data_IF_329172973284
#
_entry.id   IF_329172973284
#
_cell.length_a   1.000
_cell.length_b   1.000
_cell.length_c   1.000
_cell.angle_alpha   90.00
_cell.angle_beta   90.00
_cell.angle_gamma   90.00
#
_symmetry.space_group_name_H-M   'P 1'
#
loop_
_entity.id
_entity.type
_entity.pdbx_description
1 polymer ?
#
# COMPACT_ATOMS: atom_id res chain seq x y z
N UNK A 1 -11.80 -18.11 2.00
CA UNK A 1 -10.75 -18.31 2.24
C UNK A 1 -9.57 -17.29 1.69
N UNK A 2 -9.07 -15.78 2.15
CA UNK A 2 -8.56 -14.98 1.54
C UNK A 2 -6.83 -15.01 2.19
N UNK A 3 -6.56 -15.75 0.94
CA UNK A 3 -4.53 -16.01 0.82
C UNK A 3 -4.36 -14.27 1.38
N UNK A 4 -3.95 -13.82 2.64
CA UNK A 4 -2.78 -13.31 2.44
C UNK A 4 -1.79 -13.01 1.83
N UNK A 5 -1.40 -12.70 0.86
CA UNK A 5 -0.45 -12.59 -0.24
C UNK A 5 0.78 -10.88 -0.03
N UNK A 6 1.41 -10.77 -0.58
CA UNK A 6 2.59 -9.83 -0.77
C UNK A 6 2.71 -9.04 -1.94
N UNK A 7 2.15 -8.00 -2.70
CA UNK A 7 3.40 -7.58 -3.70
C UNK A 7 4.38 -7.05 -3.47
N UNK A 8 5.34 -7.62 -4.53
CA UNK A 8 6.81 -7.21 -4.42
C UNK A 8 7.03 -6.02 -5.89
N UNK A 9 7.83 -5.36 -5.93
CA UNK A 9 8.69 -5.17 -6.87
C UNK A 9 10.25 -5.32 -6.62
N UNK A 10 11.25 -5.37 -7.35
CA UNK A 10 12.84 -4.89 -7.41
C UNK A 10 12.91 -3.96 -8.56
N UNK A 11 13.84 -2.80 -8.51
CA UNK A 11 13.99 -2.23 -9.64
C UNK A 11 15.38 -1.31 -9.25
N UNK A 12 16.53 -1.36 -10.44
CA UNK A 12 17.47 -0.34 -10.44
C UNK A 12 17.04 0.65 -11.03
N UNK A 13 16.48 1.93 -10.43
CA UNK A 13 16.03 3.48 -10.95
C UNK A 13 17.71 3.73 -11.34
N UNK A 14 16.86 5.01 -12.07
CA UNK A 14 18.20 6.21 -12.49
C UNK A 14 18.52 6.74 -11.26
N UNK A 15 19.67 7.04 -11.36
CA UNK A 15 20.86 8.10 -10.00
C UNK A 15 21.39 6.63 -9.44
N UNK A 16 21.05 5.34 -9.67
CA UNK A 16 22.01 4.26 -8.96
C UNK A 16 21.11 4.36 -7.19
N UNK A 17 19.94 3.99 -7.33
CA UNK A 17 19.20 3.34 -6.56
C UNK A 17 18.57 2.17 -6.35
N UNK A 18 18.53 1.49 -6.60
CA UNK A 18 18.21 0.19 -5.89
C UNK A 18 17.14 -0.09 -5.29
N UNK A 19 16.05 -0.24 -5.54
CA UNK A 19 14.54 -0.23 -4.34
C UNK A 19 14.37 -1.62 -4.77
N UNK A 20 13.89 -1.88 -3.16
CA UNK A 20 12.48 -3.29 -3.37
C UNK A 20 11.78 -3.07 -2.48
N UNK A 21 10.53 -3.29 -2.83
CA UNK A 21 9.43 -2.50 -2.52
C UNK A 21 8.51 -3.76 -2.43
N UNK A 22 7.60 -3.92 -1.21
CA UNK A 22 7.13 -4.67 -0.86
C UNK A 22 5.53 -4.69 -0.14
N UNK A 23 4.26 -4.54 -0.78
CA UNK A 23 3.06 -3.80 -0.40
C UNK A 23 2.70 -5.29 0.46
N UNK A 24 1.46 -4.62 1.80
CA UNK A 24 1.15 -5.96 2.43
C UNK A 24 0.18 -5.37 2.99
N UNK A 25 -1.26 -5.99 3.36
CA UNK A 25 -1.65 -7.02 2.33
C UNK A 25 -2.01 -7.23 1.26
N UNK A 26 -2.05 -8.04 0.47
CA UNK A 26 -2.65 -7.96 -0.86
C UNK A 26 -3.38 -9.69 -0.60
N UNK A 27 -4.70 -9.69 -0.98
CA UNK A 27 -5.29 -8.68 -1.62
C UNK A 27 -5.58 -7.69 0.34
N UNK A 28 -6.06 -6.48 -0.46
CA UNK A 28 -6.53 -5.59 0.79
C UNK A 28 -7.61 -5.00 0.23
N UNK A 29 -8.60 -4.99 1.56
CA UNK A 29 -9.76 -4.68 1.63
C UNK A 29 -10.19 -2.75 1.42
N UNK A 30 -11.17 -2.48 0.90
CA UNK A 30 -11.27 -1.22 1.27
C UNK A 30 -11.53 -0.39 2.67
N UNK A 31 -11.00 1.02 2.80
CA UNK A 31 -10.79 1.15 4.16
C UNK A 31 -9.52 0.46 5.16
N UNK A 32 -8.80 -0.34 4.27
CA UNK A 32 -7.90 -1.11 5.45
C UNK A 32 -6.83 -0.30 4.82
N UNK A 33 -5.70 -0.44 5.66
CA UNK A 33 -4.04 0.06 5.40
C UNK A 33 -3.64 -1.01 4.95
N UNK A 34 -3.07 -0.42 3.70
CA UNK A 34 -1.63 -1.09 3.20
C UNK A 34 -0.62 -0.42 3.28
N UNK A 35 0.75 -1.41 3.35
CA UNK A 35 1.73 -1.21 3.88
C UNK A 35 2.64 -1.41 3.19
N UNK A 36 3.73 0.04 2.40
CA UNK A 36 4.79 -0.27 2.18
C UNK A 36 5.87 -0.66 3.04
N UNK A 37 6.57 -1.42 2.99
CA UNK A 37 7.66 -1.85 3.16
C UNK A 37 9.25 -1.71 1.60
N UNK A 38 9.98 -0.67 1.85
CA UNK A 38 10.88 -0.37 1.19
C UNK A 38 12.55 -0.58 1.83
N UNK A 39 13.45 -1.89 0.75
CA UNK A 39 14.45 -1.97 0.95
C UNK A 39 15.04 -0.61 0.26
N UNK A 40 16.34 0.04 0.15
CA UNK A 40 17.13 0.93 -0.80
C UNK A 40 18.68 0.88 -0.25
N UNK A 41 19.24 0.90 -1.83
CA UNK A 41 20.18 0.69 -1.47
C UNK A 41 20.88 2.02 -2.64
N UNK A 42 21.63 3.18 -2.38
CA UNK A 42 22.09 3.90 -3.25
C UNK A 42 23.94 3.92 -3.55
N UNK A 43 23.97 3.56 -4.50
CA UNK A 43 25.06 3.06 -4.79
C UNK A 43 26.06 4.01 -6.04
N UNK A 44 25.31 4.72 -6.44
CA UNK A 44 25.64 5.79 -7.50
C UNK A 44 25.31 7.27 -7.00
N UNK A 45 26.40 7.87 -7.82
CA UNK A 45 26.32 9.85 -6.75
C UNK A 45 26.37 10.25 -8.08
N UNK A 46 26.31 9.90 -9.46
CA UNK A 46 26.24 10.77 -10.82
C UNK A 46 25.28 11.70 -10.40
N UNK A 47 23.96 11.64 -10.14
CA UNK A 47 23.10 13.13 -10.19
C UNK A 47 22.49 12.85 -8.92
N UNK A 48 23.34 13.08 -7.43
CA UNK A 48 22.59 14.04 -6.35
C UNK A 48 22.03 15.20 -6.55
N UNK A 49 21.40 14.99 -5.97
CA UNK A 49 20.71 17.00 -5.57
C UNK A 49 21.61 17.61 -5.49
N UNK A 50 21.48 18.96 -6.16
CA UNK A 50 22.31 20.06 -5.34
C UNK A 50 22.89 20.23 -3.70
N UNK A 51 21.48 19.72 -3.25
CA UNK A 51 21.84 19.57 -1.50
C UNK A 51 22.38 18.36 -0.98
N UNK A 52 23.09 17.70 -2.13
CA UNK A 52 23.78 16.38 -1.35
C UNK A 52 23.03 15.34 -1.39
N UNK A 53 21.73 15.25 -1.38
CA UNK A 53 20.69 14.28 -1.10
C UNK A 53 19.83 13.72 -2.14
N UNK A 54 19.52 12.76 -1.96
CA UNK A 54 19.09 11.11 -2.99
C UNK A 54 17.46 11.35 -2.51
N UNK A 55 16.60 11.75 -3.10
CA UNK A 55 15.01 11.24 -3.15
C UNK A 55 14.52 10.39 -3.72
N UNK A 56 13.83 10.11 -3.10
CA UNK A 56 12.21 9.08 -3.84
C UNK A 56 11.39 9.87 -3.87
N UNK A 57 10.62 9.79 -4.84
CA UNK A 57 9.01 9.96 -4.55
C UNK A 57 8.39 9.11 -4.83
N UNK A 58 6.81 8.85 -4.25
CA UNK A 58 6.02 8.15 -4.55
C UNK A 58 4.82 8.56 -5.12
N UNK A 59 3.89 8.27 -6.04
CA UNK A 59 3.00 8.78 -6.91
C UNK A 59 2.06 7.55 -6.82
N UNK A 60 0.62 7.87 -6.63
CA UNK A 60 -0.29 7.11 -6.01
C UNK A 60 -2.04 7.79 -7.20
N UNK A 61 -2.77 7.61 -6.69
CA UNK A 61 -4.07 7.80 -7.35
C UNK A 61 -4.89 8.56 -6.17
N UNK A 62 -5.43 9.94 -5.84
CA UNK A 62 -5.49 10.39 -4.60
C UNK A 62 -7.27 9.97 -4.66
N UNK A 63 -7.28 9.08 -5.76
CA UNK A 63 -8.82 8.70 -5.13
C UNK A 63 -8.84 7.05 -4.59
N UNK A 64 -8.09 6.48 -4.75
CA UNK A 64 -7.09 5.25 -4.51
C UNK A 64 -7.30 5.19 -3.15
N UNK A 65 -6.01 6.11 -3.00
CA UNK A 65 -5.25 5.55 -1.33
C UNK A 65 -4.76 7.13 -1.04
N UNK A 66 -4.70 6.92 0.57
CA UNK A 66 -4.60 8.34 1.00
C UNK A 66 -3.53 7.86 1.85
N UNK A 67 -2.10 8.73 2.20
CA UNK A 67 -1.08 8.60 2.81
C UNK A 67 -1.68 8.91 4.29
N UNK A 68 -0.87 8.11 5.20
CA UNK A 68 -0.98 8.52 6.53
C UNK A 68 -0.05 8.51 7.44
N UNK A 69 0.88 7.90 7.05
CA UNK A 69 2.24 8.03 7.37
C UNK A 69 3.67 7.23 7.46
N UNK A 70 4.70 7.55 7.84
CA UNK A 70 5.91 6.67 6.99
C UNK A 70 6.58 6.93 8.25
N UNK A 71 7.56 5.63 8.76
CA UNK A 71 8.65 5.82 9.46
C UNK A 71 9.88 6.91 9.66
N UNK A 72 10.18 7.70 8.45
CA UNK A 72 11.09 8.73 8.30
C UNK A 72 9.96 9.30 7.69
N UNK A 73 10.37 11.35 8.23
CA UNK A 73 9.59 12.13 7.83
C UNK A 73 9.57 12.43 6.02
N UNK A 74 8.64 12.86 5.59
CA UNK A 74 8.50 12.94 4.23
C UNK A 74 9.43 14.47 3.80
N UNK A 75 9.63 14.79 2.99
CA UNK A 75 10.07 15.96 2.70
C UNK A 75 9.17 17.11 1.88
N UNK A 76 8.07 16.21 1.33
CA UNK A 76 6.80 17.21 0.66
C UNK A 76 6.15 15.79 0.42
N UNK A 77 4.45 16.55 1.05
CA UNK A 77 3.22 15.57 0.67
C UNK A 77 2.39 16.47 0.32
N UNK A 78 1.77 16.30 -0.85
CA UNK A 78 0.50 16.86 -1.55
C UNK A 78 -0.15 15.79 -2.21
N UNK A 79 -1.54 15.60 -1.96
CA UNK A 79 -2.46 14.63 -2.50
C UNK A 79 -1.91 13.95 -3.87
N UNK A 80 -1.95 12.52 -4.09
CA UNK A 80 -1.35 11.65 -4.83
C UNK A 80 0.28 11.50 -5.31
N UNK A 81 1.07 12.78 -4.54
CA UNK A 81 2.35 12.34 -4.58
C UNK A 81 3.61 12.71 -3.08
N UNK A 82 4.21 11.96 -2.58
CA UNK A 82 4.77 11.94 -1.19
C UNK A 82 6.07 11.91 -1.51
N UNK A 83 7.12 12.51 -1.39
CA UNK A 83 8.88 12.28 -1.49
C UNK A 83 9.72 11.99 0.20
N UNK A 84 10.39 11.72 0.13
CA UNK A 84 10.85 11.38 1.04
C UNK A 84 13.11 11.29 0.54
N UNK A 85 13.84 11.79 1.66
CA UNK A 85 14.79 12.18 1.45
C UNK A 85 15.90 10.48 1.77
N UNK A 86 15.96 10.35 1.43
CA UNK A 86 17.27 8.64 1.49
C UNK A 86 18.77 8.79 2.01
N UNK A 87 19.21 10.13 2.10
CA UNK A 87 19.89 10.31 2.12
C UNK A 87 21.32 9.84 1.32
N UNK A 88 22.68 9.43 1.95
CA UNK A 88 23.56 8.31 1.25
C UNK A 88 23.80 6.97 1.87
N UNK A 89 24.15 6.27 0.85
CA UNK A 89 24.00 4.61 1.43
C UNK A 89 22.46 3.59 1.40
N UNK A 90 22.69 2.64 2.56
CA UNK A 90 21.28 1.62 1.98
C UNK A 90 20.47 1.70 3.32
N UNK A 91 19.45 1.37 3.57
CA UNK A 91 18.24 1.86 4.54
C UNK A 91 17.09 1.02 4.08
N UNK A 92 16.63 1.49 4.91
CA UNK A 92 14.99 0.64 4.87
C UNK A 92 13.66 1.58 5.67
N UNK A 93 12.50 1.58 4.89
CA UNK A 93 11.70 2.22 5.35
C UNK A 93 10.06 1.76 5.20
N UNK A 94 9.44 2.38 6.16
CA UNK A 94 7.58 1.90 6.24
C UNK A 94 6.48 2.88 5.73
N UNK A 95 5.93 2.38 4.63
CA UNK A 95 4.85 3.72 4.38
C UNK A 95 4.17 2.91 5.02
N UNK A 96 2.81 3.91 5.34
CA UNK A 96 0.89 3.49 5.72
C UNK A 96 -0.04 3.73 4.90
N UNK A 97 -0.61 3.71 4.03
CA UNK A 97 -1.21 4.05 3.23
C UNK A 97 -2.44 3.79 3.51
N UNK A 98 -3.75 4.23 3.26
CA UNK A 98 -5.47 3.74 3.25
C UNK A 98 -5.63 3.85 2.09
N UNK A 99 -6.57 2.53 2.06
CA UNK A 99 -7.68 2.10 0.64
C UNK A 99 -8.86 2.65 0.80
N UNK A 100 -8.97 3.68 -0.45
CA UNK A 100 -10.43 4.08 -0.36
C UNK A 100 -10.79 4.10 -1.35
N UNK A 101 -10.48 3.03 -2.47
CA UNK A 101 -10.89 2.30 -3.53
C UNK A 101 -12.48 1.86 -3.26
N UNK A 102 -13.19 1.68 -3.85
CA UNK A 102 -14.59 0.51 -2.86
C UNK A 102 -14.99 -0.67 -4.05
N UNK A 103 -14.28 -0.36 -5.02
CA UNK A 103 -14.81 -1.04 -6.34
C UNK A 103 -13.17 -2.09 -6.56
N UNK A 104 -13.54 -3.06 -6.78
CA UNK A 104 -12.68 -4.63 -6.97
C UNK A 104 -11.55 -3.86 -8.17
N UNK A 105 -10.45 -4.03 -7.87
CA UNK A 105 -9.23 -4.07 -8.81
C UNK A 105 -7.72 -3.42 -8.69
N UNK A 106 -6.74 -3.28 -9.40
CA UNK A 106 -5.55 -3.08 -8.94
C UNK A 106 -5.02 -2.16 -8.73
N UNK A 107 -4.73 -1.43 -7.58
CA UNK A 107 -4.11 -0.24 -7.26
C UNK A 107 -2.39 -0.62 -7.62
N UNK A 108 -2.39 0.64 -8.55
CA UNK A 108 -1.15 0.96 -9.02
C UNK A 108 -0.18 2.13 -7.92
N UNK A 109 0.94 1.85 -7.38
CA UNK A 109 1.90 2.65 -6.86
C UNK A 109 2.86 2.96 -7.55
N UNK A 110 3.23 4.09 -7.74
CA UNK A 110 4.75 4.44 -8.68
C UNK A 110 5.81 4.85 -7.63
N UNK A 111 6.75 4.67 -7.73
CA UNK A 111 8.08 4.71 -6.93
C UNK A 111 9.09 5.47 -8.24
N UNK A 112 9.76 6.32 -7.76
CA UNK A 112 10.42 6.98 -8.80
C UNK A 112 11.58 7.70 -8.61
N UNK A 113 12.93 7.61 -8.60
CA UNK A 113 14.06 8.61 -8.55
C UNK A 113 13.98 10.03 -9.04
N UNK A 114 14.39 10.93 -7.56
CA UNK A 114 14.26 12.29 -8.20
C UNK A 114 15.74 13.14 -8.19
N UNK A 115 15.84 13.58 -9.04
CA UNK A 115 16.95 14.47 -9.00
C UNK A 115 16.97 15.82 -8.76
N UNK A 116 16.84 16.80 -7.27
CA UNK A 116 16.99 18.12 -6.89
C UNK A 116 17.46 19.13 -7.58
N UNK A 117 17.12 19.74 -8.78
CA UNK A 117 17.99 21.00 -9.06
C UNK A 117 17.99 22.00 -8.69
N UNK A 118 17.91 22.29 -6.93
CA UNK A 118 18.14 23.74 -6.88
C UNK A 118 16.89 23.87 -5.08
N UNK A 119 17.51 24.91 -4.24
CA UNK A 119 16.65 25.33 -3.35
C UNK A 119 15.68 27.04 -3.63
N UNK A 120 14.48 26.95 -3.06
CA UNK A 120 13.96 26.22 -2.37
C UNK A 120 12.26 26.42 -3.12
N UNK A 121 12.39 25.82 -4.60
CA UNK A 121 11.12 25.48 -5.05
C UNK A 121 11.07 24.57 -5.98
N UNK A 122 10.60 23.33 -5.28
CA UNK A 122 10.18 22.09 -5.90
C UNK A 122 9.83 22.04 -7.25
N UNK A 123 10.33 22.41 -8.15
CA UNK A 123 10.30 22.34 -9.34
C UNK A 123 10.99 21.17 -10.03
N UNK A 124 9.78 19.83 -10.17
CA UNK A 124 10.41 18.99 -10.90
C UNK A 124 11.00 19.01 -12.42
N UNK A 125 11.73 19.70 -12.67
CA UNK A 125 12.62 19.89 -13.48
C UNK A 125 13.64 19.06 -14.43
N UNK A 126 13.70 18.13 -14.80
CA UNK A 126 14.33 17.22 -15.28
C UNK A 126 14.46 16.13 -14.68
N UNK A 127 12.95 15.04 -15.71
CA UNK A 127 12.69 14.02 -14.82
C UNK A 127 13.93 12.63 -15.99
N UNK A 128 14.82 12.23 -15.04
CA UNK A 128 14.96 11.27 -15.55
C UNK A 128 13.96 9.73 -14.79
N UNK A 129 13.22 9.61 -15.05
CA UNK A 129 12.24 8.90 -14.33
C UNK A 129 12.20 7.27 -14.54
N UNK A 130 12.81 6.86 -13.55
CA UNK A 130 12.78 5.31 -13.57
C UNK A 130 11.56 4.98 -12.62
N UNK A 131 10.38 4.31 -13.18
CA UNK A 131 9.38 4.06 -12.42
C UNK A 131 9.36 2.95 -12.09
N UNK A 132 9.50 2.41 -10.75
CA UNK A 132 8.83 0.60 -10.18
C UNK A 132 7.66 1.06 -9.69
N UNK A 133 6.51 0.27 -10.31
CA UNK A 133 5.25 -0.54 -9.97
C UNK A 133 5.03 -1.47 -9.12
N UNK A 134 4.01 -1.30 -8.37
CA UNK A 134 3.68 -2.02 -6.99
C UNK A 134 2.20 -2.18 -7.39
N UNK A 135 1.38 -3.08 -7.80
CA UNK A 135 0.05 -3.86 -7.72
C UNK A 135 -0.55 -4.21 -6.94
N UNK A 136 -1.63 -3.95 -6.36
CA UNK A 136 -2.18 -4.45 -5.38
C UNK A 136 -3.80 -4.89 -5.37
N UNK A 137 -4.32 -5.75 -5.04
CA UNK A 137 -5.65 -6.04 -5.49
C UNK A 137 -6.87 -6.07 -4.21
N UNK A 138 -8.03 -5.53 -4.83
CA UNK A 138 -9.04 -5.18 -4.24
C UNK A 138 -10.79 -6.00 -4.35
N UNK A 139 -10.24 -7.09 -3.37
CA UNK A 139 -11.10 -8.12 -3.88
C UNK A 139 -12.64 -7.77 -4.05
N UNK A 140 -13.17 -8.28 -5.11
CA UNK A 140 -14.43 -8.58 -5.00
C UNK A 140 -15.18 -8.58 -3.23
N UNK A 141 -16.24 -7.67 -3.56
CA UNK A 141 -16.91 -8.20 -2.28
C UNK A 141 -17.97 -9.67 -2.15
N UNK A 142 -17.31 -10.23 -1.56
CA UNK A 142 -17.63 -11.58 -0.66
C UNK A 142 -19.35 -11.56 -0.91
N UNK A 143 -20.43 -12.01 -1.38
CA UNK A 143 -21.78 -12.06 -1.74
C UNK A 143 -21.85 -12.11 -0.19
N UNK A 144 -22.72 -11.30 0.74
CA UNK A 144 -23.01 -11.73 2.09
C UNK A 144 -24.16 -12.73 2.04
N UNK A 145 -24.07 -14.34 2.59
CA UNK A 145 -24.95 -15.31 2.03
C UNK A 145 -25.86 -14.69 2.89
N UNK A 146 -27.07 -14.46 2.57
CA UNK A 146 -28.53 -14.27 3.00
C UNK A 146 -28.21 -15.16 3.92
N UNK A 147 -28.37 -14.43 5.57
CA UNK A 147 -28.45 -15.15 6.55
C UNK A 147 -29.96 -15.71 6.51
N UNK A 148 -29.21 -16.94 6.72
CA UNK A 148 -30.35 -18.23 6.74
C UNK A 148 -30.60 -18.24 8.43
N UNK A 149 -32.06 -17.33 8.24
CA UNK A 149 -32.79 -17.47 9.43
C UNK A 149 -33.06 -19.20 9.83
N UNK A 150 -32.23 -19.51 10.59
CA UNK A 150 -32.22 -20.82 10.91
C UNK A 150 -33.84 -20.89 12.01
N UNK A 151 -34.84 -21.61 11.57
CA UNK A 151 -35.87 -21.64 11.69
C UNK A 151 -36.18 -22.03 13.35
N UNK A 152 -36.37 -21.79 14.50
CA UNK A 152 -35.85 -21.75 15.74
C UNK A 152 -37.22 -22.60 16.04
N UNK A 153 -37.91 -23.70 14.86
CA UNK A 153 -39.27 -24.23 15.41
C UNK A 153 -38.66 -25.57 15.70
N UNK A 154 -37.77 -25.92 15.44
CA UNK A 154 -37.46 -27.20 15.73
C UNK A 154 -37.13 -27.77 17.47
N UNK A 155 -36.81 -26.67 18.56
CA UNK A 155 -36.61 -26.78 19.59
C UNK A 155 -37.98 -27.44 20.88
N UNK A 156 -38.99 -26.62 20.05
CA UNK A 156 -39.87 -27.11 21.57
C UNK A 156 -41.33 -28.56 20.59
N UNK A 157 -40.56 -29.03 20.06
CA UNK A 157 -41.02 -30.31 19.74
C UNK A 157 -40.61 -31.44 20.21
N UNK A 158 -39.12 -31.74 20.71
CA UNK A 158 -38.94 -32.14 21.48
C UNK A 158 -39.12 -32.44 23.00
N UNK A 159 -39.75 -31.07 23.41
CA UNK A 159 -39.74 -30.98 24.94
C UNK A 159 -41.09 -31.81 25.37
N UNK A 160 -42.28 -31.52 24.57
CA UNK A 160 -43.36 -32.38 24.45
C UNK A 160 -43.28 -33.90 24.19
N UNK A 161 -42.37 -34.63 23.53
CA UNK A 161 -42.29 -36.14 23.50
C UNK A 161 -42.01 -37.01 24.36
N UNK A 162 -41.00 -36.18 25.69
CA UNK A 162 -41.01 -36.60 26.93
C UNK A 162 -41.71 -36.79 28.05
N UNK A 163 -42.06 -35.72 27.80
CA UNK A 163 -43.90 -35.54 28.72
C UNK A 163 -45.01 -37.11 28.80
N UNK A 164 -45.05 -37.52 27.38
CA UNK A 164 -46.31 -38.24 28.01
C UNK A 164 -45.95 -39.84 27.69
N UNK A 165 -44.56 -40.06 28.39
CA UNK A 165 -44.19 -41.54 28.40
C UNK A 165 -44.22 -41.68 30.38
N UNK A 166 -44.22 -40.71 30.97
CA UNK A 166 -45.25 -41.27 32.28
C UNK A 166 -45.91 -40.98 32.35
N UNK A 167 -46.96 -42.25 32.02
CA UNK A 167 -47.88 -42.75 33.18
C UNK A 167 -48.43 -43.54 33.06
#
# INVERSE_FOLDING_TARGET
>A
MCIIGTASATKDLEFGIRVDVVATPDPVAPGGILEYYIDYSVFSLSQIGADGKQTIGISYDPADLEFISASRSALSESPGVVAFDLGFGSGSMSIYMKVLRATPGIIATEFHSLALTGPPEFSYIGESRSTITTDVTIPSAVPEFPSMAIPVVIIIGMAFLILFIRK
#
